data_IF_473328626569
#
_entry.id   IF_473328626569
#
_cell.length_a   1.000
_cell.length_b   1.000
_cell.length_c   1.000
_cell.angle_alpha   90.00
_cell.angle_beta   90.00
_cell.angle_gamma   90.00
#
_symmetry.space_group_name_H-M   'P 1'
#
loop_
_entity.id
_entity.type
_entity.pdbx_description
1 polymer ?
#
# COMPACT_ATOMS: atom_id res chain seq x y z
N UNK A 1 2.51 -8.10 3.88
CA UNK A 1 1.06 -7.82 3.23
C UNK A 1 0.27 -7.59 4.51
N UNK A 2 -0.76 -6.68 4.44
CA UNK A 2 -1.77 -6.45 5.48
C UNK A 2 -2.87 -6.96 4.95
N UNK A 3 -3.48 -7.01 6.08
CA UNK A 3 -5.02 -7.40 5.68
C UNK A 3 -6.23 -6.24 6.12
N UNK A 4 -7.05 -5.96 5.30
CA UNK A 4 -7.94 -4.09 5.29
C UNK A 4 -9.13 -4.88 6.38
N UNK A 5 -9.52 -6.24 6.86
CA UNK A 5 -10.85 -6.16 7.40
C UNK A 5 -11.47 -6.16 6.20
N UNK A 6 -13.41 -5.87 7.39
CA UNK A 6 -14.39 -5.35 6.52
C UNK A 6 -14.40 -3.95 6.20
N UNK A 7 -15.32 -3.69 4.78
CA UNK A 7 -15.41 -2.11 5.03
C UNK A 7 -16.37 -1.13 5.32
N UNK A 8 -17.19 -2.13 6.42
CA UNK A 8 -18.35 -1.35 7.27
C UNK A 8 -17.87 -1.75 8.94
N UNK A 9 -18.44 -0.79 9.47
CA UNK A 9 -18.13 -1.15 11.31
C UNK A 9 -18.86 -2.51 11.53
N UNK A 10 -18.03 -2.94 12.77
CA UNK A 10 -18.25 -4.18 12.87
C UNK A 10 -20.29 -4.11 13.48
N UNK A 11 -20.71 -2.91 13.83
CA UNK A 11 -22.23 -2.54 14.23
C UNK A 11 -22.69 -3.05 13.33
N UNK A 12 -22.26 -3.04 11.53
CA UNK A 12 -23.13 -3.21 10.48
C UNK A 12 -24.42 -4.33 11.13
N UNK A 13 -25.54 -4.37 10.38
CA UNK A 13 -26.58 -5.41 10.65
C UNK A 13 -25.96 -6.64 9.81
N UNK A 14 -26.01 -6.30 8.89
CA UNK A 14 -25.27 -7.56 7.56
C UNK A 14 -24.15 -8.42 8.22
N UNK A 15 -23.30 -7.90 9.26
CA UNK A 15 -22.77 -9.23 10.21
C UNK A 15 -23.42 -9.47 11.15
N UNK A 16 -24.14 -9.40 11.47
CA UNK A 16 -25.37 -9.93 12.61
C UNK A 16 -24.50 -10.17 14.14
N UNK A 17 -23.44 -8.86 13.97
CA UNK A 17 -22.68 -9.05 15.54
C UNK A 17 -21.72 -9.99 15.45
N UNK A 18 -21.32 -10.74 14.69
CA UNK A 18 -20.01 -11.65 14.56
C UNK A 18 -18.90 -11.11 14.01
N UNK A 19 -19.16 -9.79 13.56
CA UNK A 19 -17.76 -9.07 12.65
C UNK A 19 -17.15 -8.89 13.97
N UNK A 20 -15.47 -8.63 13.71
CA UNK A 20 -14.38 -7.87 15.38
C UNK A 20 -13.53 -7.33 14.51
N UNK A 21 -13.56 -6.92 13.10
CA UNK A 21 -12.75 -6.44 12.00
C UNK A 21 -12.08 -4.63 12.53
N UNK A 22 -12.65 -4.28 13.40
CA UNK A 22 -11.94 -2.97 13.92
C UNK A 22 -10.96 -2.94 15.18
N UNK A 23 -11.52 -4.66 15.68
CA UNK A 23 -10.55 -5.14 17.10
C UNK A 23 -9.45 -5.52 16.43
N UNK A 24 -9.31 -6.80 15.62
CA UNK A 24 -8.45 -6.97 14.14
C UNK A 24 -7.69 -6.26 13.85
N UNK A 25 -7.86 -4.70 13.12
CA UNK A 25 -7.34 -3.53 12.70
C UNK A 25 -6.06 -3.13 13.94
N UNK A 26 -6.85 -2.78 14.74
CA UNK A 26 -5.99 -2.39 16.00
C UNK A 26 -4.94 -3.13 16.16
N UNK A 27 -4.72 -4.53 16.46
CA UNK A 27 -3.96 -5.87 16.57
C UNK A 27 -2.88 -5.71 15.71
N UNK A 28 -3.64 -5.62 14.65
CA UNK A 28 -2.56 -5.38 13.34
C UNK A 28 -1.72 -4.17 13.05
N UNK A 29 -2.26 -3.23 13.59
CA UNK A 29 -1.35 -1.91 13.88
C UNK A 29 -0.66 -2.01 14.95
N UNK A 30 -0.68 -2.31 15.89
CA UNK A 30 0.41 -3.02 16.95
C UNK A 30 1.64 -4.09 16.42
N UNK A 31 0.93 -4.87 16.23
CA UNK A 31 1.68 -6.06 15.38
C UNK A 31 2.99 -5.24 14.37
N UNK A 32 2.09 -4.38 13.15
CA UNK A 32 2.81 -3.36 12.00
C UNK A 32 4.02 -2.72 13.15
N UNK A 33 3.71 -1.57 13.80
CA UNK A 33 4.48 -1.37 14.44
C UNK A 33 5.96 -2.06 14.74
N UNK A 34 5.58 -3.42 15.60
CA UNK A 34 7.03 -4.22 15.82
C UNK A 34 7.74 -4.65 14.51
N UNK A 35 6.94 -5.00 13.27
CA UNK A 35 7.34 -5.28 12.06
C UNK A 35 8.46 -4.24 11.41
N UNK A 36 7.72 -3.07 11.50
CA UNK A 36 8.77 -1.82 10.69
C UNK A 36 9.86 -1.73 12.08
N UNK A 37 9.66 -1.77 12.97
CA UNK A 37 10.94 -1.58 13.69
C UNK A 37 11.77 -2.67 14.13
N UNK A 38 11.89 -4.30 13.63
CA UNK A 38 12.65 -4.85 13.10
C UNK A 38 13.95 -4.95 12.27
N UNK A 39 14.71 -5.13 12.72
CA UNK A 39 16.15 -4.79 11.78
C UNK A 39 15.80 -5.46 10.37
N UNK A 40 15.21 -6.47 10.70
CA UNK A 40 14.94 -6.74 8.84
C UNK A 40 13.94 -5.85 8.27
N UNK A 41 13.25 -5.37 8.60
CA UNK A 41 12.33 -4.27 7.97
C UNK A 41 13.42 -2.86 7.57
N UNK A 42 14.50 -2.37 8.76
CA UNK A 42 15.05 -1.09 8.60
C UNK A 42 16.35 -1.88 7.57
N UNK A 43 16.45 -2.94 7.37
CA UNK A 43 17.79 -3.41 6.52
C UNK A 43 17.44 -3.57 4.99
N UNK A 44 15.98 -4.09 4.80
CA UNK A 44 15.90 -4.36 3.49
C UNK A 44 15.69 -2.71 2.59
N UNK A 45 15.89 -3.41 1.16
CA UNK A 45 16.18 -1.82 0.31
C UNK A 45 15.14 -1.22 -0.09
N UNK A 46 14.24 -2.05 -0.05
CA UNK A 46 12.76 -1.68 -1.18
C UNK A 46 11.55 -2.00 0.65
N UNK A 47 10.91 -0.79 0.46
CA UNK A 47 9.49 -1.55 1.33
C UNK A 47 7.96 -1.30 0.42
N UNK A 48 7.58 -2.15 0.43
CA UNK A 48 6.26 -2.68 -0.83
C UNK A 48 4.77 -2.94 0.10
N UNK A 49 3.99 -2.01 0.81
CA UNK A 49 3.01 -2.68 1.17
C UNK A 49 2.12 -3.23 0.11
N UNK A 50 1.25 -4.20 0.40
CA UNK A 50 0.07 -4.64 -0.26
C UNK A 50 -1.09 -4.61 0.74
N UNK A 51 -2.14 -4.10 0.42
CA UNK A 51 -3.02 -3.91 1.09
C UNK A 51 -4.44 -3.94 -0.10
N UNK A 52 -5.85 -4.72 0.17
CA UNK A 52 -6.73 -4.76 -0.94
C UNK A 52 -7.73 -3.11 -0.69
N UNK A 53 -7.97 -2.57 0.40
CA UNK A 53 -8.60 -1.18 0.43
C UNK A 53 -7.92 -0.51 -0.11
N UNK A 54 -7.86 0.86 -0.43
CA UNK A 54 -7.03 2.12 -0.24
C UNK A 54 -7.37 2.87 1.09
N UNK A 55 -6.38 3.62 1.63
CA UNK A 55 -6.58 4.05 2.64
C UNK A 55 -7.82 5.56 2.57
N UNK A 56 -8.50 5.85 3.41
CA UNK A 56 -9.49 6.62 3.09
C UNK A 56 -9.74 8.11 2.69
N UNK A 57 -9.93 8.52 1.40
CA UNK A 57 -10.74 10.03 1.62
C UNK A 57 -11.50 10.61 2.25
N UNK A 58 -12.30 11.53 1.79
CA UNK A 58 -13.32 12.62 3.24
C UNK A 58 -14.29 11.54 2.88
N UNK A 59 -15.39 10.83 1.83
CA UNK A 59 -16.25 10.37 1.63
C UNK A 59 -16.21 9.25 1.55
N UNK A 60 -14.50 8.61 2.05
CA UNK A 60 -14.83 7.09 2.11
C UNK A 60 -15.48 6.06 3.23
N UNK A 61 -15.30 4.75 3.00
CA UNK A 61 -16.09 4.07 3.82
C UNK A 61 -15.72 3.70 4.94
N UNK A 62 -16.16 2.97 6.21
CA UNK A 62 -15.56 2.97 7.29
C UNK A 62 -14.22 2.03 7.13
N UNK A 63 -13.91 1.28 6.82
CA UNK A 63 -12.43 0.31 6.86
C UNK A 63 -11.64 1.30 6.21
N UNK A 64 -12.01 2.19 5.04
CA UNK A 64 -10.78 2.84 4.53
C UNK A 64 -10.83 3.90 5.74
N UNK A 65 -11.32 4.70 6.38
CA UNK A 65 -11.06 5.61 7.12
C UNK A 65 -10.37 5.17 8.81
N UNK A 66 -11.04 3.66 8.89
CA UNK A 66 -9.98 2.65 9.70
C UNK A 66 -8.15 2.69 9.44
N UNK A 67 -8.12 2.39 8.04
CA UNK A 67 -7.05 1.60 7.61
C UNK A 67 -5.80 3.27 7.58
N UNK A 68 -6.69 4.70 7.42
CA UNK A 68 -6.16 5.91 7.28
C UNK A 68 -5.54 5.93 8.50
N UNK A 69 -6.80 5.97 9.67
CA UNK A 69 -6.16 6.56 11.33
C UNK A 69 -5.50 5.64 11.02
N UNK A 70 -5.29 3.94 11.24
CA UNK A 70 -4.56 2.95 12.33
C UNK A 70 -3.36 2.74 11.48
N UNK A 71 -3.05 2.83 10.08
CA UNK A 71 -1.85 2.46 9.55
C UNK A 71 -1.50 3.33 9.06
N UNK A 72 -1.73 4.53 8.45
CA UNK A 72 -0.80 5.05 7.54
C UNK A 72 -0.11 5.60 8.07
N UNK A 73 0.16 6.33 9.56
CA UNK A 73 0.76 7.05 10.78
C UNK A 73 2.36 5.87 11.07
N UNK A 74 2.41 4.82 10.73
CA UNK A 74 2.88 3.90 10.91
C UNK A 74 3.92 3.95 9.71
N UNK A 75 2.93 3.69 8.72
CA UNK A 75 3.84 3.93 7.13
C UNK A 75 4.71 4.70 6.71
N UNK A 76 3.96 5.98 7.48
CA UNK A 76 4.77 7.46 6.73
C UNK A 76 6.08 7.46 7.75
N UNK A 77 5.73 6.68 8.48
CA UNK A 77 7.35 7.08 9.58
C UNK A 77 8.37 5.66 8.98
N UNK A 78 7.46 4.84 8.19
CA UNK A 78 8.38 3.44 7.91
C UNK A 78 9.13 3.06 6.47
N UNK A 79 9.06 4.54 5.70
CA UNK A 79 9.87 4.75 4.54
C UNK A 79 9.26 4.06 3.54
N UNK A 80 8.00 3.54 3.40
CA UNK A 80 7.73 2.99 2.34
C UNK A 80 7.63 3.71 0.91
N UNK A 81 7.88 2.82 0.40
CA UNK A 81 8.59 3.24 -1.27
C UNK A 81 6.99 3.43 -2.09
N UNK A 82 5.98 2.76 -2.12
CA UNK A 82 4.67 2.29 -2.70
C UNK A 82 3.96 1.38 -2.12
N UNK A 83 2.74 1.64 -1.77
CA UNK A 83 1.38 0.73 -1.60
C UNK A 83 0.72 0.66 -2.83
N UNK A 84 0.41 -0.94 -2.90
CA UNK A 84 -0.60 -1.58 -4.20
C UNK A 84 -1.69 -1.68 -3.69
N UNK A 85 -3.10 -1.72 -4.06
CA UNK A 85 -4.43 -1.52 -4.15
C UNK A 85 -5.12 -2.32 -4.88
N UNK A 86 -6.27 -3.02 -4.68
CA UNK A 86 -7.72 -3.22 -5.48
C UNK A 86 -8.14 -2.20 -5.16
N UNK A 87 -9.53 -3.50 -4.90
CA UNK A 87 -10.87 -2.50 -4.13
C UNK A 87 -11.95 -1.66 -5.12
N UNK A 88 -11.07 -1.20 -6.05
CA UNK A 88 -12.15 0.29 -6.50
C UNK A 88 -12.20 -0.57 -7.90
N UNK A 89 -11.78 -1.87 -8.54
CA UNK A 89 -12.43 -2.06 -9.64
C UNK A 89 -11.69 -1.59 -11.16
N UNK A 90 -10.75 -0.65 -11.04
CA UNK A 90 -10.45 0.54 -11.74
C UNK A 90 -8.84 1.11 -11.27
N UNK A 91 -7.63 1.26 -12.68
CA UNK A 91 -6.93 2.12 -12.21
C UNK A 91 -6.72 2.74 -12.02
N UNK A 92 -5.40 2.99 -10.83
CA UNK A 92 -5.55 4.97 -10.19
C UNK A 92 -4.00 4.67 -9.94
N UNK A 93 -3.27 6.00 -9.51
CA UNK A 93 -2.39 6.70 -9.06
C UNK A 93 -2.21 7.65 -8.39
N UNK A 94 -2.31 7.22 -7.23
CA UNK A 94 -1.83 8.90 -6.06
C UNK A 94 -1.12 9.00 -5.53
N UNK A 95 -0.36 9.82 -5.57
CA UNK A 95 0.77 10.93 -5.31
C UNK A 95 1.08 12.02 -4.29
N UNK A 96 -0.31 12.26 -4.76
CA UNK A 96 -0.55 13.90 -3.78
C UNK A 96 -0.57 14.05 -2.92
N UNK A 97 -0.62 13.19 -2.15
CA UNK A 97 -0.91 12.78 -0.41
C UNK A 97 -2.33 13.04 0.06
N UNK A 98 -3.01 13.32 -0.95
CA UNK A 98 -5.23 13.19 -0.41
C UNK A 98 -5.38 11.98 -0.10
N UNK A 99 -4.64 10.93 0.53
CA UNK A 99 -5.03 9.85 1.28
C UNK A 99 -3.85 9.79 2.85
N UNK A 100 -3.43 11.07 2.72
CA UNK A 100 -2.67 11.30 3.96
C UNK A 100 -1.06 10.62 3.71
N UNK A 101 -0.78 9.56 3.37
CA UNK A 101 0.36 8.93 2.79
C UNK A 101 1.64 9.64 2.01
N UNK A 102 2.78 9.81 2.64
CA UNK A 102 4.16 10.07 2.27
C UNK A 102 4.47 9.57 0.93
N UNK A 103 3.77 8.41 0.48
CA UNK A 103 4.43 7.66 -0.47
C UNK A 103 3.08 7.10 -1.71
N UNK A 104 3.89 7.22 -3.01
CA UNK A 104 2.70 6.68 -3.56
C UNK A 104 1.69 5.20 -3.90
N UNK A 105 0.44 5.75 -3.74
CA UNK A 105 -0.59 4.17 -3.93
C UNK A 105 -0.44 4.29 -5.53
N UNK A 106 -0.56 2.47 -6.15
CA UNK A 106 -1.31 2.24 -7.16
C UNK A 106 -2.45 1.26 -6.84
N UNK A 107 -3.25 1.60 -7.76
CA UNK A 107 -4.64 1.13 -7.38
C UNK A 107 -4.54 0.16 -8.91
N UNK A 108 -4.99 -1.61 -8.65
CA UNK A 108 -4.81 -2.35 -9.86
C UNK A 108 -6.39 -2.18 -10.16
N UNK A 109 -6.58 -2.40 -11.55
CA UNK A 109 -7.94 -2.55 -12.01
C UNK A 109 -8.18 -4.37 -11.78
N UNK A 110 -9.42 -4.81 -11.43
CA UNK A 110 -10.37 -6.05 -11.49
C UNK A 110 -10.32 -6.87 -13.13
N UNK A 111 -9.24 -6.40 -14.04
CA UNK A 111 -9.23 -6.67 -15.49
C UNK A 111 -7.83 -6.62 -16.09
N UNK A 112 -6.77 -5.71 -15.30
CA UNK A 112 -5.26 -5.86 -15.74
C UNK A 112 -4.52 -6.62 -14.49
N UNK A 113 -3.59 -6.99 -14.92
CA UNK A 113 -2.14 -7.89 -14.54
C UNK A 113 -1.43 -6.87 -13.92
N UNK A 114 -0.74 -6.61 -12.98
CA UNK A 114 -0.03 -5.93 -12.28
C UNK A 114 1.48 -6.51 -12.36
N UNK A 115 2.63 -6.41 -12.88
CA UNK A 115 3.94 -6.84 -12.97
C UNK A 115 4.65 -6.14 -12.39
N UNK A 116 5.15 -6.31 -10.97
CA UNK A 116 6.33 -5.61 -10.13
C UNK A 116 7.39 -6.63 -10.56
N UNK A 117 8.53 -5.73 -10.91
CA UNK A 117 9.82 -5.94 -10.68
C UNK A 117 10.58 -5.04 -9.99
N UNK A 118 11.62 -5.86 -8.65
CA UNK A 118 12.00 -4.87 -8.19
C UNK A 118 13.99 -5.53 -8.12
N UNK A 119 14.80 -4.92 -8.29
CA UNK A 119 15.82 -5.01 -7.60
C UNK A 119 16.40 -3.77 -6.84
N UNK A 120 17.76 -4.10 -6.57
CA UNK A 120 18.86 -3.23 -5.82
C UNK A 120 18.90 -1.25 -6.07
N UNK A 121 18.12 -1.08 -7.33
CA UNK A 121 18.28 -0.12 -8.12
C UNK A 121 16.64 0.66 -7.91
N UNK A 122 15.42 -0.10 -7.48
CA UNK A 122 14.34 -0.05 -7.16
C UNK A 122 13.24 -0.96 -7.95
N UNK A 123 11.46 -0.25 -7.99
CA UNK A 123 10.58 -0.73 -9.03
C UNK A 123 10.45 -0.22 -9.79
N UNK A 124 9.92 -1.40 -10.43
CA UNK A 124 9.43 -0.95 -11.87
C UNK A 124 8.02 -1.73 -11.85
N UNK A 125 7.42 -1.06 -12.32
CA UNK A 125 5.57 -1.25 -11.86
C UNK A 125 4.93 -0.94 -13.02
N UNK A 126 4.21 -2.40 -14.02
CA UNK A 126 3.68 -2.84 -15.16
C UNK A 126 1.92 -2.79 -15.21
N UNK A 127 1.14 -2.05 -15.75
CA UNK A 127 -0.52 -2.61 -15.66
C UNK A 127 -0.41 -3.48 -16.99
N UNK A 128 -0.67 -4.17 -17.47
CA UNK A 128 -0.88 -5.13 -18.91
C UNK A 128 -2.59 -5.46 -18.58
N UNK A 129 -3.41 -5.10 -19.57
CA UNK A 129 -4.10 -5.52 -20.58
C UNK A 129 -4.32 -6.85 -20.53
N UNK A 130 -5.66 -7.55 -21.13
CA UNK A 130 -5.76 -9.32 -21.27
C UNK A 130 -4.62 -9.40 -22.15
N UNK A 131 -4.80 -8.37 -23.05
CA UNK A 131 -4.67 -9.27 -24.56
C UNK A 131 -2.85 -8.67 -24.46
N UNK A 132 -1.85 -8.35 -23.00
CA UNK A 132 -0.91 -8.55 -22.99
C UNK A 132 -0.65 -7.09 -23.42
N UNK A 133 -1.04 -6.01 -23.89
CA UNK A 133 -0.42 -4.69 -23.78
C UNK A 133 -0.10 -4.20 -22.58
N UNK A 134 1.05 -3.19 -22.80
CA UNK A 134 1.00 -2.24 -21.41
C UNK A 134 0.43 -1.25 -21.95
N UNK A 135 -0.35 -1.20 -20.93
CA UNK A 135 -1.19 -0.09 -20.14
C UNK A 135 -0.85 1.49 -19.61
N UNK A 136 -0.20 1.35 -18.16
CA UNK A 136 0.97 2.01 -17.84
C UNK A 136 2.45 1.24 -17.34
N UNK A 137 3.42 2.19 -16.89
CA UNK A 137 4.49 1.91 -16.34
C UNK A 137 4.83 3.07 -15.36
N UNK A 138 5.41 2.48 -14.62
CA UNK A 138 6.01 3.68 -13.07
C UNK A 138 7.45 2.93 -12.85
N UNK A 139 8.05 3.67 -12.67
CA UNK A 139 9.56 3.62 -11.74
C UNK A 139 9.74 4.11 -10.03
N UNK A 140 10.08 3.57 -9.49
CA UNK A 140 10.36 4.20 -8.28
C UNK A 140 11.85 3.83 -7.83
N UNK A 141 12.83 4.40 -8.03
CA UNK A 141 13.73 4.52 -7.70
C UNK A 141 13.95 4.09 -6.04
N UNK A 142 15.16 3.30 -6.00
CA UNK A 142 15.93 2.89 -4.28
C UNK A 142 16.28 4.25 -3.69
N UNK A 143 16.09 4.42 -2.34
CA UNK A 143 16.56 5.15 -1.62
C UNK A 143 18.37 4.87 -1.82
N UNK A 144 18.91 4.03 -1.94
CA UNK A 144 20.24 3.73 -1.91
C UNK A 144 21.30 4.01 -3.40
N UNK A 145 20.28 3.97 -3.90
CA UNK A 145 20.73 4.87 -5.36
C UNK A 145 21.11 6.18 -4.92
N UNK A 146 20.39 6.90 -4.64
CA UNK A 146 20.95 8.46 -4.27
C UNK A 146 22.31 8.50 -3.26
N UNK A 147 22.80 7.45 -2.80
CA UNK A 147 23.99 7.81 -1.92
C UNK A 147 25.34 6.99 -2.73
N UNK A 148 25.45 6.78 -3.89
CA UNK A 148 26.39 5.92 -4.81
C UNK A 148 26.95 7.78 -5.57
N UNK A 149 28.70 7.34 -4.98
CA UNK A 149 28.96 8.77 -5.73
C UNK A 149 29.04 8.15 -7.04
N UNK A 150 29.01 9.18 -7.84
CA UNK A 150 29.24 8.78 -9.31
C UNK A 150 30.66 8.95 -9.94
N UNK A 151 30.91 7.47 -9.97
CA UNK A 151 31.84 6.89 -10.56
C UNK A 151 32.24 7.23 -12.05
N UNK A 152 32.35 8.75 -12.40
CA UNK A 152 32.88 9.15 -13.72
C UNK A 152 34.44 9.32 -13.62
N UNK A 153 34.94 7.87 -14.09
CA UNK A 153 36.70 8.10 -14.26
C UNK A 153 36.51 8.33 -16.19
#
# INVERSE_FOLDING_TARGET
MLDCGEDKPDSDIRYYGLAATDAYRAQEAEWLRQVVASDAYREAPLHVVFLHMVPGGKSSWHGEQEIRRLFVPILNEAEVDVMLCGHYHRYGWIDDGSRGTNFPILINSNRDKLVVKADSRGIDLEVIDPAGTTLKRHRIDSRSADTAPDRRL
#
